data_IF_447046898148
#
_entry.id   IF_447046898148
#
_cell.length_a   1.000
_cell.length_b   1.000
_cell.length_c   1.000
_cell.angle_alpha   90.00
_cell.angle_beta   90.00
_cell.angle_gamma   90.00
#
_symmetry.space_group_name_H-M   'P 1'
#
loop_
_entity.id
_entity.type
_entity.pdbx_description
1 polymer ?
#
# COMPACT_ATOMS: atom_id res chain seq x y z
N UNK A 1 9.42 -0.79 -13.57
CA UNK A 1 10.47 -0.04 -12.98
C UNK A 1 10.96 -0.09 -11.35
N UNK A 2 11.22 -0.13 -10.46
CA UNK A 2 11.45 -0.24 -8.90
C UNK A 2 10.74 0.80 -8.28
N UNK A 3 9.56 0.94 -7.54
CA UNK A 3 8.64 1.93 -7.16
C UNK A 3 8.82 1.77 -5.11
N UNK A 4 9.22 2.72 -4.82
CA UNK A 4 8.70 2.92 -3.14
C UNK A 4 7.75 3.89 -2.97
N UNK A 5 6.50 3.39 -2.46
CA UNK A 5 5.54 4.61 -2.36
C UNK A 5 5.38 4.36 -0.78
N UNK A 6 4.93 6.01 -0.07
CA UNK A 6 4.82 6.35 1.28
C UNK A 6 3.58 6.61 0.98
N UNK A 7 2.79 5.90 1.89
CA UNK A 7 1.09 6.66 2.05
C UNK A 7 1.03 6.28 3.56
N UNK A 8 0.22 7.23 4.03
CA UNK A 8 -0.64 7.56 5.39
C UNK A 8 -1.62 6.46 5.93
N UNK A 9 -2.45 6.14 4.49
CA UNK A 9 -3.49 4.66 4.54
C UNK A 9 -3.14 3.84 3.67
N UNK A 10 -3.31 2.92 3.65
CA UNK A 10 -3.19 1.69 2.71
C UNK A 10 -4.51 0.48 3.78
N UNK A 11 -4.84 -0.58 2.77
CA UNK A 11 -5.71 -1.45 3.55
C UNK A 11 -4.10 -2.47 4.04
N UNK A 12 -5.18 -2.95 5.61
CA UNK A 12 -6.40 -3.00 5.60
C UNK A 12 -6.77 -1.46 6.45
N UNK A 13 -5.63 -1.00 6.67
CA UNK A 13 -6.77 0.31 7.64
C UNK A 13 -7.18 1.40 6.57
N UNK A 14 -8.00 1.68 6.63
CA UNK A 14 -8.53 3.11 5.67
C UNK A 14 -9.10 3.66 6.51
N UNK A 15 -8.79 5.01 6.11
CA UNK A 15 -9.98 6.08 7.26
C UNK A 15 -10.37 7.16 6.26
N UNK A 16 -10.13 7.40 5.20
CA UNK A 16 -10.65 8.11 4.27
C UNK A 16 -10.62 7.74 2.69
N UNK A 17 -10.74 8.24 1.44
CA UNK A 17 -10.35 7.84 0.01
C UNK A 17 -8.97 7.30 -0.02
N UNK A 18 -8.21 8.35 0.58
CA UNK A 18 -6.31 8.43 0.89
C UNK A 18 -6.14 6.65 0.37
N UNK A 19 -6.26 5.54 1.38
CA UNK A 19 -5.84 4.31 1.20
C UNK A 19 -7.04 3.99 -0.39
N UNK A 20 -7.84 3.94 -0.54
CA UNK A 20 -8.64 3.30 -1.84
C UNK A 20 -7.52 3.93 -3.04
N UNK A 21 -7.58 5.16 -2.93
CA UNK A 21 -7.17 5.44 -4.22
C UNK A 21 -5.00 5.02 -4.68
N UNK A 22 -4.39 4.75 -3.39
CA UNK A 22 -3.37 4.46 -3.41
C UNK A 22 -3.24 2.76 -3.31
N UNK A 23 -4.04 1.73 -3.49
CA UNK A 23 -4.31 0.91 -3.28
C UNK A 23 -4.63 0.09 -4.93
N UNK A 24 -5.72 1.35 -5.51
CA UNK A 24 -5.83 1.28 -7.11
C UNK A 24 -4.51 1.37 -7.99
N UNK A 25 -3.93 3.09 -7.26
CA UNK A 25 -3.20 3.28 -8.52
C UNK A 25 -1.69 2.18 -8.33
N UNK A 26 -1.18 2.09 -7.20
CA UNK A 26 -0.24 0.71 -7.07
C UNK A 26 -0.10 -0.30 -7.69
N UNK A 27 -1.69 -0.92 -7.42
CA UNK A 27 -2.18 -2.06 -8.45
C UNK A 27 -1.95 -1.66 -9.92
N UNK A 28 -2.34 -0.57 -10.45
CA UNK A 28 -1.97 -0.32 -11.58
C UNK A 28 -0.34 -0.12 -12.21
N UNK A 29 -0.08 0.07 -11.39
CA UNK A 29 1.68 0.29 -11.54
C UNK A 29 2.15 -1.07 -11.58
N UNK A 30 1.66 -2.02 -11.22
CA UNK A 30 2.01 -3.06 -10.99
C UNK A 30 1.92 -4.09 -12.28
N UNK A 31 0.43 -3.49 -12.73
CA UNK A 31 -0.29 -3.96 -14.23
C UNK A 31 1.07 -3.88 -15.15
N UNK A 32 1.78 -2.10 -15.28
CA UNK A 32 2.32 -2.21 -15.88
C UNK A 32 3.62 -2.92 -15.81
N UNK A 33 3.95 -3.39 -15.60
CA UNK A 33 5.20 -4.16 -15.29
C UNK A 33 5.71 -3.28 -14.32
N UNK A 34 5.86 -2.76 -13.58
CA UNK A 34 6.41 -1.77 -12.25
C UNK A 34 6.41 -3.10 -10.73
N UNK A 35 7.58 -3.10 -10.55
CA UNK A 35 8.06 -3.32 -9.17
C UNK A 35 7.88 -2.42 -7.88
N UNK A 36 6.83 -3.10 -7.15
CA UNK A 36 6.42 -1.74 -6.20
C UNK A 36 5.85 -2.19 -4.63
N UNK A 37 6.56 -1.04 -3.80
CA UNK A 37 6.44 -1.87 -2.28
C UNK A 37 5.97 -0.34 -1.75
N UNK A 38 4.95 -0.95 -1.12
CA UNK A 38 4.02 0.37 -0.46
C UNK A 38 4.62 0.35 1.01
N UNK A 39 4.93 1.30 1.89
CA UNK A 39 5.20 1.61 3.21
C UNK A 39 4.07 2.33 3.59
N UNK A 40 3.50 1.96 4.71
CA UNK A 40 2.31 2.38 5.59
C UNK A 40 2.13 2.30 6.78
N UNK A 41 1.43 2.96 7.47
CA UNK A 41 1.49 2.92 9.30
C UNK A 41 0.57 1.94 9.47
N UNK A 42 1.18 1.20 10.39
CA UNK A 42 0.59 0.11 11.03
C UNK A 42 -0.67 0.54 11.41
N UNK A 43 -1.46 -0.16 12.25
CA UNK A 43 -3.01 0.30 13.41
C UNK A 43 -2.36 1.09 14.65
N UNK A 44 -3.12 1.09 15.21
CA UNK A 44 -2.84 2.33 16.55
C UNK A 44 -2.31 1.15 17.65
N UNK A 45 -2.67 -0.16 17.51
CA UNK A 45 -1.75 -0.97 18.62
C UNK A 45 -0.85 -1.49 17.89
N UNK A 46 -0.40 -1.38 16.38
CA UNK A 46 1.22 -2.50 16.00
C UNK A 46 0.91 -3.75 16.03
N UNK A 47 -0.86 -3.96 15.59
CA UNK A 47 -1.07 -5.41 15.69
C UNK A 47 -1.32 -5.93 14.05
N UNK A 48 -0.99 -5.71 13.09
CA UNK A 48 -1.02 -5.87 11.61
C UNK A 48 0.32 -6.19 11.31
N UNK A 49 0.37 -6.99 10.43
CA UNK A 49 1.61 -7.62 9.81
C UNK A 49 3.12 -6.56 9.68
N UNK A 50 4.14 -6.84 9.57
CA UNK A 50 4.70 -5.50 9.11
C UNK A 50 5.23 -5.86 7.68
N UNK A 51 4.40 -6.86 6.75
CA UNK A 51 5.59 -7.57 5.80
C UNK A 51 4.18 -8.18 5.22
N UNK A 52 3.54 -7.73 3.92
CA UNK A 52 3.01 -9.06 3.07
C UNK A 52 3.76 -8.58 1.63
N UNK A 53 3.37 -10.11 0.83
CA UNK A 53 3.76 -9.87 -0.45
C UNK A 53 2.56 -10.14 -1.27
N UNK A 54 1.38 -9.46 -2.05
CA UNK A 54 0.98 -9.23 -2.78
C UNK A 54 1.18 -9.92 -4.15
N UNK A 55 0.15 -10.60 -4.96
CA UNK A 55 0.72 -11.63 -6.47
C UNK A 55 -0.78 -10.63 -7.11
#
# INVERSE_FOLDING_TARGET
MRMAVLVYEFPPKIVGGLGTYAAEITRNFVLMDHDVTVFTMNDDTGSLPTREIWR
#
